data_IF_315288535424
#
_entry.id   IF_315288535424
#
_cell.length_a   1.000
_cell.length_b   1.000
_cell.length_c   1.000
_cell.angle_alpha   90.00
_cell.angle_beta   90.00
_cell.angle_gamma   90.00
#
_symmetry.space_group_name_H-M   'P 1'
#
loop_
_entity.id
_entity.type
_entity.pdbx_description
1 polymer ?
#
# COMPACT_ATOMS: atom_id res chain seq x y z
N UNK A 1 12.82 -15.44 -38.18
CA UNK A 1 13.14 -14.00 -37.60
C UNK A 1 12.01 -13.56 -36.60
N UNK A 2 12.20 -13.51 -35.36
CA UNK A 2 11.06 -12.76 -34.10
C UNK A 2 11.45 -11.08 -34.87
N UNK A 3 10.30 -11.38 -34.98
CA UNK A 3 10.46 -9.33 -34.97
C UNK A 3 10.61 -8.85 -33.67
N UNK A 4 11.65 -7.89 -33.91
CA UNK A 4 12.22 -7.54 -32.08
C UNK A 4 11.19 -6.36 -31.84
N UNK A 5 10.12 -5.78 -32.72
CA UNK A 5 9.18 -4.61 -32.06
C UNK A 5 8.18 -5.18 -31.82
N UNK A 6 7.55 -6.87 -31.65
CA UNK A 6 6.53 -7.42 -30.76
C UNK A 6 6.38 -7.59 -29.85
N UNK A 7 5.49 -7.05 -28.62
CA UNK A 7 5.85 -7.39 -27.03
C UNK A 7 5.57 -8.62 -27.02
N UNK A 8 6.41 -9.77 -26.30
CA UNK A 8 6.37 -10.73 -26.17
C UNK A 8 4.57 -11.11 -25.04
N UNK A 9 4.09 -12.20 -25.46
CA UNK A 9 2.94 -12.60 -24.71
C UNK A 9 3.72 -12.50 -22.77
N UNK A 10 2.86 -12.21 -22.09
CA UNK A 10 3.28 -12.57 -21.00
C UNK A 10 3.34 -14.00 -20.55
N UNK A 11 4.40 -14.13 -19.64
CA UNK A 11 4.91 -15.99 -19.14
C UNK A 11 4.77 -16.05 -17.73
N UNK A 12 4.77 -17.32 -17.04
CA UNK A 12 5.10 -17.42 -15.54
C UNK A 12 4.00 -17.02 -15.03
N UNK A 13 4.85 -15.94 -14.19
CA UNK A 13 3.82 -14.87 -12.83
C UNK A 13 3.18 -13.94 -13.41
N UNK A 14 3.49 -13.44 -14.60
CA UNK A 14 2.86 -12.09 -15.38
C UNK A 14 1.86 -12.60 -15.87
N UNK A 15 1.58 -14.08 -16.47
CA UNK A 15 0.61 -14.72 -17.19
C UNK A 15 -0.54 -15.37 -15.94
N UNK A 16 -0.43 -15.76 -14.52
CA UNK A 16 -1.25 -15.58 -13.71
C UNK A 16 -2.47 -14.83 -13.68
N UNK A 17 -3.58 -15.43 -13.52
CA UNK A 17 -5.01 -14.68 -13.23
C UNK A 17 -4.15 -13.49 -12.05
N UNK A 18 -4.91 -12.32 -11.47
CA UNK A 18 -5.00 -11.51 -11.01
C UNK A 18 -4.96 -11.82 -9.68
N UNK A 19 -6.05 -12.89 -9.48
CA UNK A 19 -6.22 -12.70 -7.82
C UNK A 19 -5.08 -14.26 -7.30
N UNK A 20 -5.21 -14.90 -8.40
CA UNK A 20 -3.91 -16.05 -7.72
C UNK A 20 -2.50 -15.21 -7.67
N UNK A 21 -1.89 -14.13 -8.61
CA UNK A 21 -1.13 -13.55 -8.46
C UNK A 21 -0.64 -12.49 -7.15
N UNK A 22 -2.09 -12.06 -6.73
CA UNK A 22 -2.08 -11.65 -5.38
C UNK A 22 -2.00 -12.38 -4.07
N UNK A 23 -2.15 -13.52 -4.49
CA UNK A 23 -2.51 -14.81 -3.55
C UNK A 23 -0.96 -15.22 -2.94
N UNK A 24 -0.32 -15.22 -4.28
CA UNK A 24 1.18 -15.68 -4.40
C UNK A 24 2.16 -14.77 -3.50
N UNK A 25 1.89 -13.37 -4.14
CA UNK A 25 2.46 -12.46 -3.79
C UNK A 25 2.21 -12.03 -2.31
N UNK A 26 1.02 -12.12 -1.48
CA UNK A 26 1.14 -11.67 0.06
C UNK A 26 1.10 -13.28 0.36
N UNK A 27 1.22 -14.48 -0.07
CA UNK A 27 1.96 -15.91 0.33
C UNK A 27 3.61 -15.86 0.72
N UNK A 28 4.31 -15.20 -0.22
CA UNK A 28 5.61 -14.62 -0.26
C UNK A 28 6.10 -14.02 0.69
N UNK A 29 5.13 -12.34 0.96
CA UNK A 29 5.68 -11.43 1.80
C UNK A 29 5.32 -12.40 3.60
N UNK A 30 4.74 -12.69 3.52
CA UNK A 30 4.29 -13.38 4.76
C UNK A 30 5.18 -14.69 5.37
N UNK A 31 5.58 -15.34 4.21
CA UNK A 31 6.89 -16.45 4.26
C UNK A 31 7.92 -15.45 4.96
N UNK A 32 8.56 -14.35 4.02
CA UNK A 32 9.72 -13.91 3.72
C UNK A 32 9.62 -13.28 5.37
N UNK A 33 8.41 -12.53 5.92
CA UNK A 33 8.58 -12.40 7.33
C UNK A 33 9.10 -13.60 8.48
N UNK A 34 8.50 -14.68 8.38
CA UNK A 34 8.36 -15.88 9.15
C UNK A 34 9.60 -16.42 9.24
N UNK A 35 10.29 -16.52 7.73
CA UNK A 35 11.66 -16.94 7.70
C UNK A 35 12.85 -16.33 7.83
N UNK A 36 12.28 -14.79 8.64
CA UNK A 36 13.72 -13.80 9.37
C UNK A 36 14.16 -13.32 8.40
N UNK A 37 14.10 -13.32 7.14
CA UNK A 37 14.59 -12.88 5.47
C UNK A 37 13.96 -11.42 5.10
N UNK A 38 12.89 -11.05 5.42
CA UNK A 38 12.53 -9.61 5.40
C UNK A 38 12.66 -8.51 6.59
N UNK A 39 13.16 -7.43 6.25
CA UNK A 39 13.66 -6.83 6.86
C UNK A 39 12.04 -6.13 7.56
N UNK A 40 12.53 -6.19 9.57
CA UNK A 40 11.99 -5.62 10.54
C UNK A 40 11.84 -4.53 11.27
N UNK A 41 10.96 -3.74 11.06
CA UNK A 41 10.92 -2.34 11.05
C UNK A 41 11.54 -2.41 13.12
N UNK A 42 12.26 -1.75 13.47
CA UNK A 42 11.63 -1.35 14.86
C UNK A 42 10.97 0.15 14.96
N UNK A 43 10.61 -0.14 16.09
CA UNK A 43 9.39 0.74 16.87
C UNK A 43 9.71 2.14 16.57
N UNK A 44 11.09 2.64 16.50
CA UNK A 44 11.83 3.49 16.52
C UNK A 44 11.30 4.25 14.77
N UNK A 45 12.31 3.29 13.85
CA UNK A 45 12.00 3.33 12.47
C UNK A 45 10.69 3.50 11.94
N UNK A 46 9.38 2.81 12.71
CA UNK A 46 8.16 3.46 11.90
C UNK A 46 7.53 4.27 12.59
N UNK A 47 8.18 4.54 13.90
CA UNK A 47 7.55 6.17 14.27
C UNK A 47 8.27 7.31 13.67
N UNK A 48 9.10 7.41 12.97
CA UNK A 48 10.15 8.38 12.10
C UNK A 48 9.80 7.96 10.71
N UNK A 49 9.45 7.00 10.01
CA UNK A 49 8.72 6.83 8.74
C UNK A 49 7.51 7.36 8.88
N UNK A 50 6.28 7.32 10.02
CA UNK A 50 5.36 7.70 10.14
C UNK A 50 5.19 9.44 10.71
N UNK A 51 6.47 9.92 11.19
CA UNK A 51 6.17 11.68 11.46
C UNK A 51 7.26 11.85 9.87
N UNK A 52 7.87 11.25 8.99
CA UNK A 52 8.61 11.79 7.86
C UNK A 52 7.10 11.95 6.54
N UNK A 53 6.20 10.68 6.56
CA UNK A 53 5.30 10.63 5.97
C UNK A 53 3.84 12.37 6.82
N UNK A 54 3.68 11.99 7.52
CA UNK A 54 3.04 12.97 8.11
C UNK A 54 3.45 14.62 8.08
N UNK A 55 4.61 14.67 7.59
CA UNK A 55 5.45 15.72 7.98
C UNK A 55 4.81 16.27 5.94
N UNK A 56 5.37 15.36 5.16
CA UNK A 56 4.87 15.32 3.80
C UNK A 56 3.82 15.36 3.22
N UNK A 57 2.52 14.90 3.87
CA UNK A 57 1.32 15.06 4.07
C UNK A 57 0.63 16.43 4.66
N UNK A 58 1.13 16.63 5.61
CA UNK A 58 0.65 17.84 6.34
C UNK A 58 0.86 19.61 5.51
N UNK A 59 1.98 19.55 4.52
CA UNK A 59 2.36 20.68 3.79
C UNK A 59 1.26 20.92 2.41
N UNK A 60 0.29 19.89 2.01
CA UNK A 60 -0.80 20.32 1.45
C UNK A 60 -1.79 20.20 2.04
N UNK A 61 -2.25 21.60 2.07
CA UNK A 61 -3.46 22.51 2.73
C UNK A 61 -4.81 21.41 2.17
N UNK A 62 -4.78 21.63 1.35
CA UNK A 62 -6.38 20.87 0.76
C UNK A 62 -6.27 19.62 0.76
N UNK A 63 -5.40 18.84 0.73
CA UNK A 63 -5.80 17.59 1.18
C UNK A 63 -6.01 17.44 2.64
N UNK A 64 -5.62 18.14 3.70
CA UNK A 64 -5.64 18.61 4.45
C UNK A 64 -6.78 18.99 5.19
N UNK A 65 -7.23 19.94 4.48
CA UNK A 65 -9.29 20.15 4.89
C UNK A 65 -10.17 18.77 3.97
N UNK A 66 -9.66 18.46 2.86
CA UNK A 66 -10.36 17.17 2.99
C UNK A 66 -10.41 15.93 3.83
N UNK A 67 -9.37 15.79 4.37
CA UNK A 67 -9.14 15.04 5.49
C UNK A 67 -10.03 15.86 6.57
N UNK A 68 -10.05 16.54 6.97
CA UNK A 68 -10.73 17.36 8.41
C UNK A 68 -12.24 17.13 7.90
N UNK A 69 -12.55 17.47 6.87
CA UNK A 69 -14.05 17.08 6.14
C UNK A 69 -14.70 16.30 6.20
N UNK A 70 -13.72 14.61 6.08
CA UNK A 70 -14.43 13.75 6.19
C UNK A 70 -14.30 13.12 7.43
N UNK A 71 -13.32 13.36 8.48
CA UNK A 71 -13.56 13.17 9.58
C UNK A 71 -14.97 14.08 10.28
N UNK A 72 -14.94 14.88 10.43
CA UNK A 72 -15.98 15.85 11.03
C UNK A 72 -17.30 15.29 10.72
N UNK A 73 -17.68 14.63 9.20
CA UNK A 73 -18.55 13.92 8.84
C UNK A 73 -18.99 12.60 9.70
N UNK A 74 -17.70 11.91 9.96
CA UNK A 74 -17.83 10.91 10.30
C UNK A 74 -18.13 10.54 12.08
N UNK A 75 -17.21 11.72 12.59
CA UNK A 75 -17.75 12.01 14.11
C UNK A 75 -18.85 12.76 14.22
N UNK A 76 -20.01 12.72 12.82
CA UNK A 76 -21.29 13.76 13.58
C UNK A 76 -21.73 12.85 14.89
N UNK A 77 -22.09 12.98 16.01
CA UNK A 77 -23.25 12.55 16.01
C UNK A 77 -24.48 12.42 15.76
N UNK A 78 -24.99 11.11 15.21
CA UNK A 78 -25.76 10.37 14.94
C UNK A 78 -27.22 11.00 15.96
N UNK A 79 -28.19 11.89 15.58
CA UNK A 79 -28.63 12.31 16.68
C UNK A 79 -29.99 11.37 16.51
N UNK A 80 -30.10 10.53 17.89
CA UNK A 80 -30.65 9.66 18.47
C UNK A 80 -32.02 9.89 18.75
N UNK A 81 -32.98 9.96 18.40
CA UNK A 81 -34.56 9.99 18.63
C UNK A 81 -34.54 9.70 20.48
#
# INVERSE_FOLDING_TARGET
MTDPSKPSPPRGFAAMDPERQREVSSAGGRAAHQAGRAHRFSSEEARAAGRKGGSAVSEDRRHMADIAKRRSRKNAPEAGE
#
